data_IF_826503322147
#
_entry.id   IF_826503322147
#
_cell.length_a   1.000
_cell.length_b   1.000
_cell.length_c   1.000
_cell.angle_alpha   90.00
_cell.angle_beta   90.00
_cell.angle_gamma   90.00
#
_symmetry.space_group_name_H-M   'P 1'
#
loop_
_entity.id
_entity.type
_entity.pdbx_description
1 polymer ?
#
# COMPACT_ATOMS: atom_id res chain seq x y z
N UNK A 1 -47.34 31.04 -6.93
CA UNK A 1 -47.63 29.93 -6.26
C UNK A 1 -46.88 28.97 -7.45
N UNK A 2 -46.56 27.64 -8.58
CA UNK A 2 -45.98 26.48 -8.91
C UNK A 2 -44.12 27.13 -9.13
N UNK A 3 -44.11 28.58 -9.57
CA UNK A 3 -43.31 29.31 -9.58
C UNK A 3 -42.40 29.46 -8.20
N UNK A 4 -43.23 29.86 -7.41
CA UNK A 4 -42.44 30.21 -5.73
C UNK A 4 -41.85 28.91 -5.49
N UNK A 5 -41.99 27.68 -5.45
CA UNK A 5 -41.90 26.15 -5.01
C UNK A 5 -40.79 25.68 -5.83
N UNK A 6 -40.76 26.60 -7.25
CA UNK A 6 -39.54 25.79 -7.70
C UNK A 6 -38.05 26.91 -7.22
N UNK A 7 -38.68 27.86 -6.91
CA UNK A 7 -37.36 28.82 -6.81
C UNK A 7 -36.80 28.13 -5.21
N UNK A 8 -38.07 27.69 -4.34
CA UNK A 8 -37.68 27.70 -3.20
C UNK A 8 -36.96 26.37 -2.71
N UNK A 9 -37.44 25.54 -3.78
CA UNK A 9 -36.82 24.26 -3.86
C UNK A 9 -35.37 23.91 -4.38
N UNK A 10 -34.98 25.10 -5.79
CA UNK A 10 -33.93 25.30 -5.93
C UNK A 10 -32.64 25.78 -5.00
N UNK A 11 -33.16 26.88 -3.98
CA UNK A 11 -32.42 27.65 -2.82
C UNK A 11 -32.02 26.39 -1.83
N UNK A 12 -32.84 25.55 -1.79
CA UNK A 12 -33.01 24.42 -0.19
C UNK A 12 -31.78 23.31 -0.91
N UNK A 13 -32.19 23.16 -2.24
CA UNK A 13 -31.14 22.05 -3.06
C UNK A 13 -29.66 22.80 -2.84
N UNK A 14 -29.66 24.34 -3.34
CA UNK A 14 -28.01 24.81 -3.44
C UNK A 14 -27.80 24.80 -1.86
N UNK A 15 -28.16 25.31 -1.11
CA UNK A 15 -27.82 25.23 0.55
C UNK A 15 -27.56 24.08 1.03
N UNK A 16 -28.12 22.31 0.41
CA UNK A 16 -27.80 21.53 1.12
C UNK A 16 -26.11 21.21 0.04
N UNK A 17 -26.05 21.13 -0.94
CA UNK A 17 -25.21 21.26 -2.00
C UNK A 17 -23.42 22.07 -1.20
N UNK A 18 -24.05 22.94 -1.07
CA UNK A 18 -22.84 23.90 -0.97
C UNK A 18 -22.74 23.68 1.05
N UNK A 19 -23.47 23.84 2.14
CA UNK A 19 -23.32 22.78 3.36
C UNK A 19 -22.07 21.63 3.13
N UNK A 20 -22.35 20.57 2.28
CA UNK A 20 -22.00 19.50 1.98
C UNK A 20 -20.30 19.73 1.93
N UNK A 21 -20.32 20.59 0.53
CA UNK A 21 -18.88 20.75 0.38
C UNK A 21 -18.37 21.31 1.19
N UNK A 22 -18.55 22.53 2.14
CA UNK A 22 -18.13 22.90 3.35
C UNK A 22 -17.91 22.69 4.28
N UNK A 23 -18.54 20.69 4.44
CA UNK A 23 -17.92 19.84 5.30
C UNK A 23 -17.03 19.04 5.20
N UNK A 24 -17.00 18.54 4.02
CA UNK A 24 -15.48 18.17 3.26
C UNK A 24 -14.31 19.02 3.23
N UNK A 25 -14.35 20.24 2.76
CA UNK A 25 -13.50 21.27 3.26
C UNK A 25 -12.69 21.18 4.76
N UNK A 26 -13.77 21.52 5.32
CA UNK A 26 -13.32 21.55 6.75
C UNK A 26 -12.67 19.94 7.33
N UNK A 27 -13.33 18.63 6.67
CA UNK A 27 -12.63 17.88 7.08
C UNK A 27 -11.07 17.47 6.52
N UNK A 28 -10.66 18.03 5.19
CA UNK A 28 -9.36 18.05 4.90
C UNK A 28 -8.58 19.63 5.03
N UNK A 29 -9.31 20.34 5.77
CA UNK A 29 -8.64 21.11 7.00
C UNK A 29 -7.87 20.23 7.99
N UNK A 30 -8.73 19.40 8.39
CA UNK A 30 -8.53 19.04 10.01
C UNK A 30 -7.54 18.06 10.27
N UNK A 31 -7.57 17.38 9.09
CA UNK A 31 -6.90 16.37 8.67
C UNK A 31 -5.48 16.65 8.37
N UNK A 32 -5.20 17.74 7.23
CA UNK A 32 -3.66 18.06 7.17
C UNK A 32 -3.39 18.85 8.37
N UNK A 33 -4.33 19.59 9.11
CA UNK A 33 -3.39 19.97 10.85
C UNK A 33 -3.43 18.77 11.63
N UNK A 34 -3.77 17.47 11.86
CA UNK A 34 -3.37 16.73 12.28
C UNK A 34 -1.72 16.01 11.55
N UNK A 35 -1.95 15.84 10.75
CA UNK A 35 -0.68 15.20 10.00
C UNK A 35 0.24 15.99 10.18
N UNK A 36 0.53 17.78 10.44
CA UNK A 36 1.39 18.35 9.95
C UNK A 36 1.92 18.45 11.57
N UNK A 37 1.33 18.39 12.55
CA UNK A 37 1.26 18.48 14.01
C UNK A 37 2.13 16.95 13.73
N UNK A 38 2.01 16.12 13.04
CA UNK A 38 2.84 14.95 13.19
C UNK A 38 2.28 13.49 14.14
N UNK A 39 0.80 13.82 13.82
CA UNK A 39 -0.15 12.82 14.71
C UNK A 39 -0.36 11.37 14.31
N UNK A 40 0.73 10.48 14.57
CA UNK A 40 0.92 9.09 13.90
C UNK A 40 -0.44 8.38 13.99
N UNK A 41 -1.49 8.62 14.58
CA UNK A 41 -3.02 7.90 14.79
C UNK A 41 -3.62 8.09 13.55
N UNK A 42 -3.65 9.34 13.10
CA UNK A 42 -3.99 10.19 11.87
C UNK A 42 -3.76 9.71 10.43
N UNK A 43 -2.35 9.75 10.70
CA UNK A 43 -1.91 9.39 9.13
C UNK A 43 -1.97 7.61 9.18
N UNK A 44 -2.12 6.67 10.70
CA UNK A 44 -2.46 5.35 10.11
C UNK A 44 -3.51 4.97 9.89
N UNK A 45 -4.90 6.11 10.52
CA UNK A 45 -5.94 6.18 9.89
C UNK A 45 -6.35 6.21 8.44
N UNK A 46 -5.63 7.03 7.88
CA UNK A 46 -5.66 7.57 6.64
C UNK A 46 -5.56 6.80 5.33
N UNK A 47 -3.94 6.34 6.09
CA UNK A 47 -3.51 5.31 5.57
C UNK A 47 -4.07 3.71 5.14
N UNK A 48 -4.56 3.27 6.61
CA UNK A 48 -5.55 2.13 6.37
C UNK A 48 -6.56 2.34 5.71
N UNK A 49 -7.26 3.46 6.07
CA UNK A 49 -8.71 3.73 4.91
C UNK A 49 -8.20 4.09 3.28
N UNK A 50 -7.52 4.28 2.91
CA UNK A 50 -6.73 3.78 1.54
C UNK A 50 -6.53 2.62 0.91
N UNK A 51 -5.53 1.65 2.21
CA UNK A 51 -5.54 0.67 1.75
C UNK A 51 -6.58 -0.04 1.70
N UNK A 52 -8.28 -0.10 2.72
CA UNK A 52 -9.28 -0.88 1.98
C UNK A 52 -10.01 -0.13 1.13
N UNK A 53 -9.91 1.17 1.13
CA UNK A 53 -10.36 1.41 -1.00
C UNK A 53 -9.31 0.97 -2.07
N UNK A 54 -8.48 0.51 -1.71
CA UNK A 54 -7.62 0.34 -2.82
C UNK A 54 -7.83 -1.92 -2.84
N UNK A 55 -8.05 -2.20 -1.85
CA UNK A 55 -8.63 -3.82 -1.78
C UNK A 55 -9.83 -3.69 -2.02
N UNK A 56 -10.83 -2.73 -2.48
CA UNK A 56 -12.13 -3.28 -2.53
C UNK A 56 -11.89 -2.39 -4.30
N UNK A 57 -11.19 -1.91 -4.61
CA UNK A 57 -11.23 -0.98 -6.15
C UNK A 57 -11.01 -2.10 -7.16
N UNK A 58 -11.69 -2.09 -8.04
CA UNK A 58 -11.70 -2.83 -9.65
C UNK A 58 -10.07 -2.47 -10.10
N UNK A 59 -9.28 -2.96 -10.77
CA UNK A 59 -8.10 -2.73 -11.53
C UNK A 59 -8.27 -1.75 -12.08
N UNK A 60 -7.16 -0.40 -11.95
CA UNK A 60 -7.62 0.81 -12.54
C UNK A 60 -6.87 0.44 -14.09
N UNK A 61 -7.57 1.57 -15.29
CA UNK A 61 -7.00 1.15 -16.54
C UNK A 61 -5.20 1.70 -16.49
N UNK A 62 -4.71 0.48 -17.58
CA UNK A 62 -3.39 0.44 -17.46
C UNK A 62 -2.47 -0.29 -16.90
N UNK A 63 -3.12 -0.66 -15.52
CA UNK A 63 -2.29 -1.56 -14.23
C UNK A 63 -2.42 -3.18 -14.83
N UNK A 64 -1.53 -3.40 -14.75
CA UNK A 64 -1.35 -5.19 -15.18
C UNK A 64 -2.31 -6.13 -13.99
N UNK A 65 -3.12 -6.74 -14.21
CA UNK A 65 -4.22 -7.34 -12.78
C UNK A 65 -3.53 -8.07 -11.49
N UNK A 66 -2.33 -9.04 -12.12
CA UNK A 66 -1.09 -9.37 -11.18
C UNK A 66 -0.81 -8.30 -10.20
N UNK A 67 -0.06 -7.17 -10.82
CA UNK A 67 0.66 -5.70 -10.18
C UNK A 67 -0.51 -5.42 -9.04
N UNK A 68 -1.92 -5.02 -9.17
CA UNK A 68 -3.20 -4.32 -8.47
C UNK A 68 -3.40 -5.78 -7.56
N UNK A 69 -3.74 -6.67 -7.74
CA UNK A 69 -3.43 -7.96 -6.74
C UNK A 69 -2.73 -8.30 -5.60
N UNK A 70 -1.61 -7.60 -5.66
CA UNK A 70 -0.53 -7.56 -5.05
C UNK A 70 -0.80 -6.17 -4.28
N UNK A 71 -0.95 -4.93 -4.96
CA UNK A 71 -1.54 -3.88 -4.19
C UNK A 71 -2.67 -4.05 -3.58
N UNK A 72 -3.61 -4.54 -3.75
CA UNK A 72 -4.93 -5.44 -2.70
C UNK A 72 -4.48 -5.87 -1.76
N UNK A 73 -3.58 -6.93 -1.36
CA UNK A 73 -2.54 -7.48 -0.22
C UNK A 73 -1.73 -6.43 0.72
N UNK A 74 -1.64 -5.53 0.44
CA UNK A 74 -0.94 -4.48 1.12
C UNK A 74 -1.06 -4.30 2.55
N UNK A 75 -0.73 -4.54 3.67
CA UNK A 75 -0.78 -4.17 5.18
C UNK A 75 0.17 -3.42 5.74
N UNK A 76 -0.64 -2.83 6.70
CA UNK A 76 0.34 -1.80 7.10
C UNK A 76 1.35 -2.01 8.22
N UNK A 77 2.25 -1.90 8.45
CA UNK A 77 3.76 -2.86 9.70
C UNK A 77 4.14 -1.78 10.65
N UNK A 78 4.24 -0.58 10.07
CA UNK A 78 4.55 0.21 11.44
C UNK A 78 4.26 1.84 10.50
N UNK A 79 4.03 2.87 11.05
CA UNK A 79 3.87 4.15 10.90
C UNK A 79 4.56 4.92 11.49
N UNK A 80 5.53 6.28 11.22
CA UNK A 80 5.86 7.49 11.81
C UNK A 80 5.04 8.93 11.72
N UNK A 81 5.69 10.07 12.08
CA UNK A 81 5.49 10.87 11.56
C UNK A 81 5.39 11.64 10.51
N UNK A 82 6.40 10.83 9.59
CA UNK A 82 6.37 10.89 7.79
C UNK A 82 6.87 9.96 7.50
N UNK A 83 6.94 8.58 7.98
CA UNK A 83 7.02 7.86 7.24
C UNK A 83 5.99 6.60 7.61
N UNK A 84 6.20 5.80 6.56
CA UNK A 84 5.76 3.94 6.50
C UNK A 84 5.96 3.26 6.40
N UNK A 85 5.89 2.10 7.25
CA UNK A 85 6.24 0.59 6.91
C UNK A 85 5.11 -0.17 6.19
N UNK A 86 5.20 -0.95 5.26
CA UNK A 86 3.57 -1.83 4.58
C UNK A 86 4.87 -3.07 4.07
N UNK A 87 3.61 -3.91 4.19
CA UNK A 87 4.08 -5.29 3.53
C UNK A 87 2.88 -5.59 2.63
N UNK A 88 3.56 -6.63 1.77
CA UNK A 88 2.48 -6.95 0.73
C UNK A 88 2.75 -8.23 -0.01
N UNK A 89 2.01 -8.75 -0.97
CA UNK A 89 2.43 -10.41 -1.41
C UNK A 89 2.61 -10.07 -3.13
N UNK A 90 3.60 -10.56 -3.21
CA UNK A 90 3.67 -11.22 -4.94
C UNK A 90 4.07 -12.58 -5.35
N UNK A 91 3.19 -12.86 -6.40
CA UNK A 91 3.43 -14.42 -6.62
C UNK A 91 3.90 -14.14 -8.55
N UNK A 92 4.80 -15.16 -8.72
CA UNK A 92 5.43 -15.65 -10.15
C UNK A 92 4.23 -16.15 -11.10
N UNK A 93 4.31 -15.28 -12.05
CA UNK A 93 3.35 -15.55 -13.36
C UNK A 93 3.78 -17.08 -13.86
N UNK A 94 2.46 -18.03 -13.88
CA UNK A 94 2.77 -19.77 -14.37
C UNK A 94 1.48 -19.72 -15.54
N UNK A 95 2.22 -20.00 -16.69
CA UNK A 95 1.02 -21.09 -17.78
C UNK A 95 1.20 -22.16 -17.83
N UNK A 96 0.39 -22.42 -18.07
CA UNK A 96 0.15 -23.95 -18.41
C UNK A 96 0.53 -24.00 -20.38
N UNK A 97 1.88 -24.63 -20.70
CA UNK A 97 2.01 -25.05 -21.94
C UNK A 97 2.67 -25.80 -22.18
N UNK A 98 2.20 -26.80 -23.37
CA UNK A 98 2.31 -28.04 -23.80
C UNK A 98 1.83 -29.14 -22.55
N UNK A 99 0.92 -29.21 -21.50
CA UNK A 99 0.69 -30.08 -20.68
C UNK A 99 1.52 -29.71 -18.96
N UNK A 100 2.43 -28.79 -19.25
CA UNK A 100 3.32 -28.27 -18.23
C UNK A 100 2.99 -26.69 -17.68
N UNK A 101 3.20 -26.79 -16.06
CA UNK A 101 3.33 -25.31 -15.54
C UNK A 101 4.49 -25.04 -16.16
N UNK A 102 4.72 -23.62 -16.68
CA UNK A 102 5.77 -22.84 -17.47
C UNK A 102 5.64 -21.60 -16.45
N UNK A 103 6.87 -21.09 -15.61
CA UNK A 103 7.09 -20.05 -15.18
C UNK A 103 7.01 -19.09 -17.03
N UNK A 104 6.63 -17.60 -16.59
CA UNK A 104 6.47 -16.78 -17.41
C UNK A 104 6.67 -15.05 -16.60
N UNK A 105 6.68 -15.14 -16.11
CA UNK A 105 7.11 -13.82 -15.18
C UNK A 105 7.70 -14.63 -13.65
N UNK A 106 8.84 -14.38 -13.28
CA UNK A 106 9.47 -14.37 -11.72
C UNK A 106 9.06 -13.60 -10.70
N UNK A 107 9.03 -14.19 -9.79
CA UNK A 107 8.69 -13.93 -8.49
C UNK A 107 8.79 -12.49 -7.69
N UNK A 108 10.62 -12.63 -8.36
CA UNK A 108 11.00 -11.51 -8.20
C UNK A 108 10.83 -10.14 -9.06
N UNK A 109 10.50 -10.45 -10.36
CA UNK A 109 9.84 -9.24 -11.47
C UNK A 109 8.85 -8.77 -11.11
N UNK A 110 7.62 -9.97 -10.37
CA UNK A 110 6.36 -9.73 -9.88
C UNK A 110 6.42 -8.61 -8.29
N UNK A 111 7.72 -8.93 -7.51
CA UNK A 111 7.67 -8.21 -6.77
C UNK A 111 8.11 -6.88 -6.75
N UNK A 112 9.21 -6.72 -7.90
CA UNK A 112 9.99 -5.28 -8.11
C UNK A 112 8.58 -4.21 -9.27
N UNK A 113 7.65 -4.95 -9.50
CA UNK A 113 6.78 -3.79 -9.96
C UNK A 113 5.08 -3.73 -9.17
N UNK A 114 5.59 -4.97 -8.44
CA UNK A 114 4.44 -4.40 -6.92
C UNK A 114 5.12 -3.64 -5.99
N UNK A 115 6.24 -3.48 -5.70
CA UNK A 115 6.65 -2.46 -4.57
C UNK A 115 6.97 -1.26 -5.46
N UNK A 116 7.07 -1.23 -6.61
CA UNK A 116 7.17 0.45 -7.44
C UNK A 116 5.62 0.98 -7.23
N UNK A 117 4.73 -0.26 -7.63
CA UNK A 117 3.40 0.41 -8.03
C UNK A 117 2.76 0.71 -6.35
N UNK A 118 3.18 0.47 -5.64
CA UNK A 118 3.06 0.42 -4.27
C UNK A 118 3.41 1.75 -3.38
N UNK A 119 5.04 1.86 -4.13
CA UNK A 119 5.78 3.54 -3.73
C UNK A 119 5.29 4.72 -4.28
N UNK A 120 4.87 4.17 -5.54
CA UNK A 120 4.20 5.58 -6.24
C UNK A 120 3.03 5.53 -5.51
N UNK A 121 1.60 4.75 -5.64
CA UNK A 121 0.45 5.25 -4.93
C UNK A 121 0.44 5.88 -3.15
N UNK A 122 1.39 5.37 -2.94
CA UNK A 122 1.66 5.70 -1.53
C UNK A 122 1.96 6.89 -0.85
N UNK A 123 3.34 7.48 -1.80
CA UNK A 123 4.15 8.55 -2.15
C UNK A 123 2.86 9.99 -2.66
N UNK A 124 2.15 9.51 -3.26
CA UNK A 124 1.07 10.03 -4.08
C UNK A 124 -0.06 10.33 -3.85
N UNK A 125 -1.50 9.46 -4.21
CA UNK A 125 -2.33 9.33 -4.22
C UNK A 125 -3.41 8.79 -2.53
N UNK A 126 -2.52 8.79 -1.45
CA UNK A 126 -3.09 8.72 0.02
C UNK A 126 -3.24 10.26 -0.08
N UNK A 127 -4.65 10.62 0.30
CA UNK A 127 -5.24 12.36 0.36
C UNK A 127 -4.45 12.66 2.12
N UNK A 128 -4.66 14.14 1.97
CA UNK A 128 -4.20 14.39 3.23
C UNK A 128 -2.66 14.25 4.26
N UNK A 129 -2.31 13.08 3.43
CA UNK A 129 -0.99 12.65 4.07
C UNK A 129 0.36 12.63 3.15
N UNK A 130 1.67 13.23 3.49
CA UNK A 130 2.77 13.42 2.83
C UNK A 130 4.02 12.81 3.41
N UNK A 131 3.84 11.45 2.80
CA UNK A 131 5.24 11.10 4.11
C UNK A 131 6.65 11.47 3.14
N UNK A 132 7.52 11.31 3.84
CA UNK A 132 9.03 12.05 3.32
C UNK A 132 9.87 10.58 2.90
N UNK A 133 9.49 9.15 3.34
CA UNK A 133 9.78 8.10 2.99
C UNK A 133 8.36 6.67 2.97
N UNK A 134 8.57 5.97 2.31
CA UNK A 134 8.26 4.52 2.58
C UNK A 134 8.51 3.56 2.57
N UNK A 135 9.06 2.60 3.23
CA UNK A 135 9.53 1.12 3.41
C UNK A 135 8.12 0.04 2.68
N UNK A 136 8.47 -0.77 1.56
CA UNK A 136 7.57 -1.90 0.95
C UNK A 136 8.55 -3.40 1.00
N UNK A 137 7.68 -4.26 2.32
CA UNK A 137 8.26 -5.58 1.91
C UNK A 137 7.33 -6.20 1.25
N UNK A 138 8.08 -7.07 0.25
CA UNK A 138 7.07 -7.80 -0.33
C UNK A 138 7.55 -9.20 -0.37
N UNK A 139 6.11 -10.05 -0.16
CA UNK A 139 6.48 -11.75 0.66
C UNK A 139 5.96 -12.36 -0.66
N UNK A 140 6.74 -13.70 -0.62
CA UNK A 140 5.85 -14.44 -1.53
C UNK A 140 5.55 -15.88 -0.83
N UNK A 141 4.98 -16.85 -0.86
CA UNK A 141 4.84 -18.03 -0.48
C UNK A 141 6.02 -19.12 -0.49
N UNK A 142 6.47 -19.39 0.86
CA UNK A 142 7.23 -20.38 0.67
C UNK A 142 7.16 -22.05 1.00
N UNK A 143 7.11 -22.65 0.47
CA UNK A 143 7.06 -24.21 0.61
C UNK A 143 8.40 -24.58 1.52
N UNK A 144 8.12 -24.82 3.04
CA UNK A 144 8.62 -25.38 3.78
C UNK A 144 8.91 -26.64 3.43
N UNK A 145 9.62 -27.59 3.10
CA UNK A 145 9.88 -29.20 3.02
C UNK A 145 9.20 -29.51 4.14
N UNK A 146 8.56 -28.95 5.38
CA UNK A 146 7.91 -30.24 6.20
C UNK A 146 6.09 -30.13 6.53
N UNK A 147 5.89 -29.37 5.41
CA UNK A 147 4.39 -28.77 4.77
C UNK A 147 3.64 -27.68 5.19
N UNK A 148 4.80 -27.02 6.20
CA UNK A 148 4.34 -25.87 6.67
C UNK A 148 4.52 -24.59 5.49
N UNK A 149 3.09 -23.81 5.11
CA UNK A 149 3.42 -22.66 4.41
C UNK A 149 3.38 -21.17 4.73
N UNK A 150 4.68 -21.09 4.73
CA UNK A 150 4.52 -19.68 5.35
C UNK A 150 5.05 -18.92 4.09
N UNK A 151 5.22 -17.33 4.38
CA UNK A 151 5.55 -16.66 3.51
C UNK A 151 6.66 -16.06 3.89
N UNK A 152 8.01 -15.63 3.13
CA UNK A 152 9.20 -15.18 2.90
C UNK A 152 9.50 -13.88 2.19
N UNK A 153 9.77 -13.08 2.56
CA UNK A 153 10.33 -11.42 2.47
C UNK A 153 11.07 -11.89 1.27
N UNK A 154 11.11 -11.57 0.10
CA UNK A 154 11.85 -11.68 -1.06
C UNK A 154 12.47 -10.22 -1.86
N UNK A 155 11.93 -9.28 -1.22
CA UNK A 155 12.22 -7.67 -1.86
C UNK A 155 11.91 -6.68 -0.75
N UNK A 156 13.10 -6.02 0.02
CA UNK A 156 12.65 -4.71 0.92
C UNK A 156 12.74 -3.69 -0.30
N UNK A 157 12.49 -2.72 -0.19
CA UNK A 157 12.40 -1.48 -0.95
C UNK A 157 11.90 -0.18 -0.08
N UNK A 158 12.95 0.63 -0.04
CA UNK A 158 12.67 2.02 0.74
C UNK A 158 12.69 3.13 0.02
N UNK A 159 11.44 3.68 -0.61
CA UNK A 159 11.47 4.65 -1.18
C UNK A 159 11.11 6.08 -0.40
N UNK A 160 12.30 6.91 -1.00
CA UNK A 160 12.35 8.20 -0.58
C UNK A 160 11.77 9.18 -1.24
N UNK A 161 11.09 10.11 -0.63
CA UNK A 161 9.94 11.42 -1.87
C UNK A 161 10.69 12.28 -2.44
N UNK A 162 12.21 12.35 -1.98
CA UNK A 162 12.81 13.23 -2.71
C UNK A 162 13.67 13.00 -3.95
N UNK A 163 13.48 11.30 -3.68
CA UNK A 163 13.99 10.78 -5.59
C UNK A 163 12.84 10.23 -6.09
N UNK A 164 11.65 10.02 -5.75
CA UNK A 164 10.85 10.01 -6.19
C UNK A 164 9.80 10.79 -6.99
N UNK A 165 10.25 12.35 -6.37
CA UNK A 165 9.37 13.59 -6.90
C UNK A 165 10.79 13.97 -8.44
N UNK A 166 11.97 13.43 -8.63
CA UNK A 166 12.36 13.29 -9.91
C UNK A 166 12.43 12.43 -10.80
N UNK A 167 11.54 11.17 -10.50
CA UNK A 167 11.47 9.74 -11.15
C UNK A 167 10.77 9.78 -12.60
N UNK A 168 10.74 9.93 -13.49
CA UNK A 168 9.80 9.45 -14.68
C UNK A 168 9.45 7.94 -14.39
N UNK A 169 7.79 7.94 -13.92
CA UNK A 169 7.54 6.47 -13.36
C UNK A 169 6.80 6.19 -14.29
N UNK A 170 7.00 6.54 -15.73
CA UNK A 170 5.95 6.19 -17.06
C UNK A 170 6.90 5.84 -18.04
N UNK A 171 8.01 6.36 -17.53
CA UNK A 171 9.00 5.78 -18.75
C UNK A 171 9.89 4.44 -18.31
N UNK A 172 10.00 4.29 -17.11
CA UNK A 172 10.66 3.60 -16.46
C UNK A 172 10.17 2.24 -16.48
N UNK A 173 11.28 1.25 -16.55
CA UNK A 173 10.55 -0.28 -16.38
C UNK A 173 11.05 -0.45 -14.62
N UNK A 174 9.99 -1.30 -13.85
CA UNK A 174 9.80 -1.53 -13.05
C UNK A 174 11.81 -1.72 -12.25
N UNK A 175 12.16 -2.50 -12.54
CA UNK A 175 13.65 -2.85 -12.30
C UNK A 175 14.28 -1.17 -12.42
N UNK A 176 14.05 -0.51 -12.78
CA UNK A 176 14.77 0.54 -13.13
C UNK A 176 14.15 1.50 -12.09
N UNK A 177 13.20 1.47 -11.35
CA UNK A 177 12.90 2.92 -10.88
C UNK A 177 13.18 1.58 -9.41
N UNK A 178 13.03 0.42 -9.34
CA UNK A 178 13.46 -0.24 -8.08
C UNK A 178 14.98 0.49 -7.81
N UNK A 179 15.85 0.07 -8.50
CA UNK A 179 17.39 0.80 -8.92
C UNK A 179 17.34 1.90 -8.42
N UNK A 180 16.60 2.75 -8.31
CA UNK A 180 16.54 4.27 -7.72
C UNK A 180 16.64 4.47 -6.61
N UNK A 181 16.32 3.67 -5.72
CA UNK A 181 15.98 3.49 -4.78
C UNK A 181 16.49 2.66 -3.35
N UNK A 182 17.01 2.76 -2.23
CA UNK A 182 17.35 1.94 -1.66
C UNK A 182 16.69 0.48 -1.83
N UNK A 183 17.30 -0.74 -1.96
CA UNK A 183 16.43 -1.89 -1.83
C UNK A 183 17.75 -3.40 -1.34
N UNK A 184 16.98 -4.03 -0.88
CA UNK A 184 17.72 -5.57 -0.28
C UNK A 184 16.64 -6.62 -1.48
N UNK A 185 17.76 -7.49 -1.63
CA UNK A 185 17.09 -8.97 -2.27
C UNK A 185 18.55 -9.63 -2.33
N UNK A 186 18.28 -11.37 -1.93
CA UNK A 186 19.22 -11.93 -2.07
C UNK A 186 18.75 -13.06 -3.50
N UNK A 187 19.56 -13.38 -3.84
CA UNK A 187 19.98 -14.42 -4.69
C UNK A 187 20.78 -15.88 -4.25
N UNK A 188 20.07 -16.74 -4.47
CA UNK A 188 21.08 -18.58 -4.47
C UNK A 188 22.23 -18.38 -5.36
N UNK A 189 22.78 -19.47 -5.50
CA UNK A 189 23.89 -19.67 -6.27
C UNK A 189 23.15 -20.39 -7.67
N UNK A 190 21.81 -20.25 -7.81
CA UNK A 190 21.46 -20.53 -9.12
C UNK A 190 20.52 -19.08 -9.89
N UNK A 191 20.64 -18.77 -8.81
CA UNK A 191 19.97 -16.62 -9.49
C UNK A 191 19.09 -16.59 -8.97
N UNK A 192 18.26 -17.96 -8.14
CA UNK A 192 16.99 -17.49 -7.95
C UNK A 192 16.66 -16.73 -6.95
N UNK A 193 15.53 -15.82 -6.48
CA UNK A 193 15.58 -15.25 -5.52
C UNK A 193 14.91 -16.10 -4.06
N UNK A 194 16.12 -15.90 -2.96
CA UNK A 194 15.34 -16.28 -1.76
C UNK A 194 15.06 -15.21 -0.75
N UNK A 195 14.30 -16.02 0.47
CA UNK A 195 13.83 -15.28 1.33
C UNK A 195 14.91 -15.00 2.01
N UNK A 196 14.58 -13.67 3.13
CA UNK A 196 15.56 -13.14 4.05
C UNK A 196 14.88 -11.92 4.47
N UNK A 197 15.74 -12.05 5.96
CA UNK A 197 14.84 -10.76 7.19
C UNK A 197 14.94 -9.80 6.90
N UNK A 198 13.79 -9.40 6.48
CA UNK A 198 13.78 -7.44 6.06
C UNK A 198 14.23 -6.61 7.10
N UNK A 199 14.47 -7.49 8.20
CA UNK A 199 15.15 -6.49 10.00
C UNK A 199 13.87 -5.86 9.96
N UNK A 200 13.85 -5.46 11.49
CA UNK A 200 12.45 -4.73 12.55
C UNK A 200 12.03 -3.65 11.71
N UNK A 201 10.67 -4.00 12.01
CA UNK A 201 9.81 -2.62 11.11
C UNK A 201 10.23 -1.19 12.00
N UNK A 202 10.15 -0.23 11.02
CA UNK A 202 10.49 1.19 11.14
C UNK A 202 9.95 1.88 12.43
N UNK A 203 10.85 2.17 12.99
CA UNK A 203 10.58 3.19 14.42
C UNK A 203 9.08 3.98 14.35
N UNK A 204 7.91 3.82 15.00
CA UNK A 204 6.79 4.16 14.86
C UNK A 204 5.61 3.31 15.60
N UNK A 205 4.20 3.56 15.18
CA UNK A 205 3.42 2.66 16.27
C UNK A 205 3.13 1.59 15.37
N UNK A 206 2.93 0.55 15.68
CA UNK A 206 2.86 -1.02 15.00
C UNK A 206 1.76 -0.83 14.88
N UNK A 207 0.58 -1.50 13.79
CA UNK A 207 -0.97 -1.62 13.57
C UNK A 207 -1.13 -2.42 14.93
N UNK A 208 -2.47 -2.28 14.87
CA UNK A 208 -2.83 -3.09 15.96
C UNK A 208 -3.58 -4.63 14.83
N UNK A 209 -2.56 -5.69 15.51
CA UNK A 209 -2.90 -6.92 15.02
C UNK A 209 -4.20 -7.14 15.79
N UNK A 210 -5.59 -7.46 14.95
CA UNK A 210 -6.52 -7.16 14.82
C UNK A 210 -7.15 -9.44 15.47
N UNK A 211 -6.40 -9.78 16.13
CA UNK A 211 -6.34 -11.05 16.65
C UNK A 211 -5.94 -11.13 18.59
N UNK A 212 -7.07 -11.72 18.96
CA UNK A 212 -7.47 -11.83 20.36
C UNK A 212 -7.36 -10.70 21.73
N UNK A 213 -8.27 -10.59 21.73
CA UNK A 213 -8.29 -10.10 23.24
C UNK A 213 -7.72 -11.18 24.12
N UNK A 214 -6.92 -11.00 25.34
CA UNK A 214 -5.75 -11.85 25.88
C UNK A 214 -7.00 -12.47 26.78
N UNK A 215 -7.37 -13.73 26.56
CA UNK A 215 -7.98 -14.40 27.43
C UNK A 215 -7.49 -14.30 28.88
N UNK A 216 -7.67 -13.57 29.77
CA UNK A 216 -7.51 -13.08 30.96
C UNK A 216 -7.77 -14.48 31.96
N UNK A 217 -6.76 -15.29 31.72
CA UNK A 217 -6.26 -16.13 32.44
C UNK A 217 -5.63 -15.69 33.93
N UNK A 218 -6.73 -15.84 34.77
CA UNK A 218 -5.57 -16.04 36.37
C UNK A 218 -6.44 -15.82 37.50
N UNK A 219 -7.47 -17.04 37.56
CA UNK A 219 -7.65 -17.74 39.10
C UNK A 219 -7.15 -17.26 40.16
N UNK A 220 -8.53 -17.40 40.59
CA UNK A 220 -8.87 -17.95 41.84
C UNK A 220 -10.02 -18.68 42.23
#
# INVERSE_FOLDING_TARGET
>A
MAMEWAVLGLVVVGLLLTYVIFQETRAHRHWRGLVAAGNVDAIRTLLEQEFERWRTMRVPKGVAPAVWHGVQTVQLVAVGADAAHVSCLAEGEYRVSGGRLQEVGSALDAAMRVAAKLAELILYDVPNVRLSFVRVDVYTPVSAGNGDRGHGCILSLVADRAMADDLDWEALRPHEIVSRFEHRYELNERGVVQPFDPGPPLEGTLPVTGEGQPVRGETE
#
